data_IF_535632736237
#
_entry.id   IF_535632736237
#
_cell.length_a   1.000
_cell.length_b   1.000
_cell.length_c   1.000
_cell.angle_alpha   90.00
_cell.angle_beta   90.00
_cell.angle_gamma   90.00
#
_symmetry.space_group_name_H-M   'P 1'
#
loop_
_entity.id
_entity.type
_entity.pdbx_description
1 polymer ?
#
# COMPACT_ATOMS: atom_id res chain seq x y z
N UNK A 1 -5.87 -12.82 8.26
CA UNK A 1 -5.75 -11.67 8.56
C UNK A 1 -4.82 -11.11 9.68
N UNK A 2 -3.99 -12.30 10.07
CA UNK A 2 -2.89 -12.23 10.52
C UNK A 2 -1.92 -11.54 9.96
N UNK A 3 -1.34 -11.72 8.82
CA UNK A 3 -0.42 -10.72 7.52
C UNK A 3 -0.85 -9.55 7.84
N UNK A 4 -2.30 -9.33 7.96
CA UNK A 4 -2.21 -7.85 7.76
C UNK A 4 -2.25 -7.13 8.53
N UNK A 5 -2.08 -7.44 9.83
CA UNK A 5 -2.12 -7.05 11.53
C UNK A 5 -0.12 -6.64 11.32
N UNK A 6 0.34 -7.55 10.74
CA UNK A 6 1.78 -7.65 10.77
C UNK A 6 2.38 -6.36 10.05
N UNK A 7 2.15 -6.74 8.78
CA UNK A 7 1.84 -5.83 7.57
C UNK A 7 1.83 -4.08 7.98
N UNK A 8 0.34 -3.75 8.98
CA UNK A 8 -0.16 -2.53 9.53
C UNK A 8 1.50 -2.23 10.65
N UNK A 9 1.79 -3.10 11.26
CA UNK A 9 2.56 -2.93 12.62
C UNK A 9 3.95 -2.50 12.06
N UNK A 10 4.01 -3.01 10.81
CA UNK A 10 5.45 -2.82 10.17
C UNK A 10 5.64 -1.04 9.56
N UNK A 11 4.78 -0.83 9.18
CA UNK A 11 4.29 0.66 8.64
C UNK A 11 4.12 1.65 9.54
N UNK A 12 3.22 1.31 10.83
CA UNK A 12 3.06 2.10 12.06
C UNK A 12 4.90 2.54 12.31
N UNK A 13 5.56 1.46 12.32
CA UNK A 13 7.11 1.09 13.33
C UNK A 13 7.69 2.27 12.21
N UNK A 14 7.33 2.05 11.04
CA UNK A 14 8.64 2.54 10.35
C UNK A 14 8.31 3.90 9.71
N UNK A 15 7.04 4.48 9.80
CA UNK A 15 6.57 5.58 9.92
C UNK A 15 7.04 6.50 11.34
N UNK A 16 6.74 6.11 12.10
CA UNK A 16 7.30 6.61 13.90
C UNK A 16 8.84 7.23 13.20
N UNK A 17 9.46 6.02 13.27
CA UNK A 17 10.81 6.21 12.88
C UNK A 17 11.52 7.15 11.72
N UNK A 18 10.82 7.25 10.71
CA UNK A 18 10.48 8.65 10.01
C UNK A 18 9.97 9.83 10.26
N UNK A 19 9.15 10.43 11.12
CA UNK A 19 8.53 11.46 11.72
C UNK A 19 7.63 11.69 11.03
N UNK A 20 6.36 10.37 10.11
CA UNK A 20 5.95 10.52 8.96
C UNK A 20 4.31 9.97 10.46
N UNK A 21 3.10 10.80 10.06
CA UNK A 21 1.75 10.52 10.59
C UNK A 21 1.57 8.79 10.61
N UNK A 22 1.88 7.99 11.55
CA UNK A 22 1.45 6.76 11.32
C UNK A 22 0.41 6.07 11.34
N UNK A 23 -0.90 7.07 11.54
CA UNK A 23 -2.18 6.22 11.17
C UNK A 23 -2.58 6.37 9.80
N UNK A 24 -2.08 7.62 9.17
CA UNK A 24 -1.95 7.39 7.20
C UNK A 24 -1.13 6.40 6.76
N UNK A 25 -0.30 6.16 7.41
CA UNK A 25 0.53 4.79 7.01
C UNK A 25 -0.02 3.93 7.22
N UNK A 26 -0.33 3.38 8.41
CA UNK A 26 -1.21 2.44 8.68
C UNK A 26 -2.85 1.86 8.02
N UNK A 27 -3.28 3.18 7.42
CA UNK A 27 -4.20 3.08 6.29
C UNK A 27 -3.76 2.94 5.08
N UNK A 28 -2.57 3.47 4.61
CA UNK A 28 -2.16 3.07 3.51
C UNK A 28 -1.89 1.60 3.74
N UNK A 29 -1.21 0.82 4.69
CA UNK A 29 -0.55 -0.71 4.92
C UNK A 29 -1.76 -1.45 4.63
N UNK A 30 -2.92 -1.15 4.60
CA UNK A 30 -4.54 -1.50 5.16
C UNK A 30 -5.18 -1.52 3.31
N UNK A 31 -5.05 -0.35 2.68
CA UNK A 31 -5.23 -0.21 1.15
C UNK A 31 -4.73 -1.00 0.92
N UNK A 32 -2.84 -1.06 0.48
CA UNK A 32 -2.31 -1.21 -0.10
C UNK A 32 -2.29 -2.68 -0.53
N UNK A 33 -3.20 -3.62 1.01
CA UNK A 33 -3.13 -5.64 1.08
C UNK A 33 -4.17 -5.51 0.35
N UNK A 34 -5.28 -4.87 0.82
CA UNK A 34 -7.02 -5.15 0.81
C UNK A 34 -7.21 -4.99 -0.25
N UNK A 35 -7.02 -3.49 -1.08
CA UNK A 35 -7.26 -3.22 -2.01
C UNK A 35 -6.69 -4.34 -3.16
N UNK A 36 -5.76 -4.56 -3.14
CA UNK A 36 -5.18 -5.29 -4.09
C UNK A 36 -5.86 -6.78 -3.79
N UNK A 37 -6.40 -7.60 -3.14
CA UNK A 37 -7.21 -8.46 -2.65
C UNK A 37 -8.61 -8.03 -3.76
N UNK A 38 -8.95 -6.95 -3.08
CA UNK A 38 -10.32 -6.67 -3.93
C UNK A 38 -10.10 -6.41 -5.40
N UNK A 39 -9.07 -5.91 -5.91
CA UNK A 39 -8.59 -5.67 -7.52
C UNK A 39 -8.67 -6.93 -7.95
N UNK A 40 -8.16 -7.82 -7.29
CA UNK A 40 -7.54 -9.28 -7.76
C UNK A 40 -8.81 -9.78 -8.24
N UNK A 41 -9.85 -10.30 -6.44
CA UNK A 41 -11.05 -10.74 -6.72
C UNK A 41 -12.59 -9.85 -7.86
N UNK A 42 -12.18 -9.02 -8.02
CA UNK A 42 -13.12 -8.01 -8.89
C UNK A 42 -13.05 -8.78 -10.51
N UNK A 43 -11.26 -8.49 -10.75
CA UNK A 43 -10.63 -8.80 -11.69
C UNK A 43 -11.13 -10.61 -12.22
N UNK A 44 -10.93 -11.70 -11.19
CA UNK A 44 -11.42 -12.53 -11.57
C UNK A 44 -12.83 -12.69 -11.47
N UNK A 45 -13.63 -12.12 -10.76
CA UNK A 45 -15.18 -11.94 -10.76
C UNK A 45 -15.54 -11.75 -12.10
N UNK A 46 -15.11 -10.98 -12.99
CA UNK A 46 -15.17 -10.50 -14.49
C UNK A 46 -14.95 -12.00 -15.20
N UNK A 47 -13.66 -12.07 -14.87
CA UNK A 47 -13.52 -13.54 -16.17
C UNK A 47 -14.64 -14.66 -15.54
N UNK A 48 -14.64 -15.00 -14.77
CA UNK A 48 -15.90 -16.07 -14.47
C UNK A 48 -17.26 -15.88 -15.27
N UNK A 49 -17.30 -14.88 -14.96
CA UNK A 49 -18.79 -14.27 -15.67
C UNK A 49 -18.82 -13.55 -16.73
N UNK A 50 -17.43 -14.17 -18.06
CA UNK A 50 -17.24 -13.91 -19.39
C UNK A 50 -17.34 -15.66 -19.44
N UNK A 51 -16.69 -16.23 -19.28
CA UNK A 51 -16.50 -17.90 -19.01
C UNK A 51 -18.18 -18.76 -18.83
N UNK A 52 -19.11 -18.30 -18.06
CA UNK A 52 -20.41 -18.92 -17.54
C UNK A 52 -19.58 -19.76 -16.45
N UNK A 53 -18.63 -19.49 -16.02
CA UNK A 53 -18.20 -20.80 -15.16
C UNK A 53 -17.97 -20.32 -13.49
N UNK A 54 -18.14 -21.29 -12.52
CA UNK A 54 -18.12 -21.27 -11.43
C UNK A 54 -16.65 -21.24 -10.62
N UNK A 55 -16.10 -20.74 -9.60
CA UNK A 55 -15.20 -21.54 -8.81
C UNK A 55 -15.46 -22.98 -7.80
N UNK A 56 -14.25 -23.60 -8.42
CA UNK A 56 -14.33 -24.37 -7.16
C UNK A 56 -13.37 -24.05 -5.89
N UNK A 57 -13.88 -25.15 -4.63
CA UNK A 57 -13.49 -24.73 -3.80
C UNK A 57 -11.52 -24.99 -3.79
N UNK A 58 -11.48 -25.44 -4.53
CA UNK A 58 -9.85 -25.76 -4.28
C UNK A 58 -9.12 -24.73 -5.51
N UNK A 59 -9.82 -23.73 -6.61
CA UNK A 59 -9.64 -23.07 -7.06
C UNK A 59 -9.82 -21.61 -6.06
N UNK A 60 -11.02 -21.43 -5.08
CA UNK A 60 -10.88 -20.57 -4.04
C UNK A 60 -9.92 -20.25 -3.32
N UNK A 61 -8.90 -21.45 -2.81
CA UNK A 61 -8.04 -21.67 -1.86
C UNK A 61 -6.54 -21.01 -2.54
N UNK A 62 -6.73 -21.51 -3.81
CA UNK A 62 -5.46 -21.09 -4.88
C UNK A 62 -5.42 -19.64 -4.89
N UNK A 63 -6.81 -19.00 -4.74
CA UNK A 63 -6.82 -17.62 -5.09
C UNK A 63 -6.83 -16.84 -3.96
N UNK A 64 -7.13 -17.25 -2.55
CA UNK A 64 -6.78 -16.59 -1.47
C UNK A 64 -4.97 -16.58 -1.10
N UNK A 65 -4.62 -17.60 -1.52
CA UNK A 65 -2.94 -17.76 -1.20
C UNK A 65 -2.14 -16.60 -2.26
N UNK A 66 -2.58 -16.67 -3.81
CA UNK A 66 -2.35 -15.74 -4.58
C UNK A 66 -2.49 -14.67 -3.91
N UNK A 67 -3.72 -13.64 -3.64
CA UNK A 67 -3.93 -13.09 -3.13
C UNK A 67 -3.18 -12.57 -1.90
N UNK A 68 -3.22 -13.22 -0.97
CA UNK A 68 -1.98 -13.30 0.05
C UNK A 68 -0.60 -12.83 -0.15
N UNK A 69 -0.14 -13.32 -1.43
CA UNK A 69 1.42 -13.18 -2.02
C UNK A 69 1.40 -12.07 -2.59
N UNK A 70 0.40 -11.53 -3.78
CA UNK A 70 0.22 -10.47 -4.61
C UNK A 70 -0.33 -9.44 -3.58
N UNK A 71 -1.43 -9.10 -2.63
CA UNK A 71 -1.43 -8.19 -1.55
C UNK A 71 0.01 -7.64 -0.91
N UNK A 72 1.02 -8.84 -0.31
CA UNK A 72 2.04 -8.70 0.57
C UNK A 72 3.18 -7.84 -0.25
N UNK A 73 3.44 -8.40 -1.51
CA UNK A 73 4.35 -7.83 -2.61
C UNK A 73 4.05 -6.57 -2.54
N UNK A 74 2.54 -6.15 -2.62
CA UNK A 74 2.20 -4.66 -3.23
C UNK A 74 2.51 -3.54 -2.04
N UNK A 75 2.01 -4.19 -0.45
CA UNK A 75 2.44 -3.72 0.69
C UNK A 75 3.76 -3.62 1.18
N UNK A 76 4.66 -4.56 0.42
CA UNK A 76 6.18 -3.98 0.78
C UNK A 76 6.45 -2.63 -0.24
N UNK A 77 5.80 -3.05 -1.65
CA UNK A 77 6.57 -1.89 -2.55
C UNK A 77 6.08 -0.69 -1.76
N UNK A 78 4.69 -0.75 -1.07
CA UNK A 78 4.57 0.76 -0.30
C UNK A 78 5.78 0.95 0.33
N UNK A 79 5.71 -0.28 1.32
CA UNK A 79 6.97 0.53 2.16
C UNK A 79 8.08 0.80 2.31
N UNK A 80 8.37 0.26 1.13
CA UNK A 80 9.79 0.47 0.30
C UNK A 80 9.79 2.36 -0.13
N UNK A 81 8.55 2.69 0.09
CA UNK A 81 8.57 4.27 -1.34
C UNK A 81 8.58 5.17 0.48
N UNK A 82 8.17 4.77 1.74
CA UNK A 82 8.03 5.42 2.60
C UNK A 82 9.28 6.83 2.48
N UNK A 83 10.83 6.09 2.65
CA UNK A 83 11.69 6.87 2.71
C UNK A 83 11.90 7.93 1.62
N UNK A 84 11.50 7.66 0.50
CA UNK A 84 11.65 8.62 -0.59
C UNK A 84 10.39 9.91 -0.73
N UNK A 85 9.74 9.55 0.11
CA UNK A 85 8.40 10.02 0.30
C UNK A 85 8.85 11.57 1.29
N UNK A 86 9.67 10.71 2.23
CA UNK A 86 10.61 11.66 3.40
C UNK A 86 10.96 12.88 2.38
N UNK A 87 12.30 12.25 1.68
CA UNK A 87 13.20 13.14 1.10
C UNK A 87 12.49 14.18 0.26
N UNK A 88 11.24 13.60 -0.63
CA UNK A 88 11.21 14.58 -1.58
C UNK A 88 10.31 15.70 -0.74
N UNK A 89 9.59 15.12 0.60
CA UNK A 89 8.91 15.95 1.85
C UNK A 89 9.61 17.29 2.43
N UNK A 90 11.20 17.01 2.34
CA UNK A 90 12.27 18.27 2.90
C UNK A 90 12.53 19.07 1.59
N UNK A 91 12.89 18.18 0.32
CA UNK A 91 13.39 18.86 -0.64
C UNK A 91 12.43 19.80 -1.33
N UNK A 92 10.96 19.70 -1.28
CA UNK A 92 10.04 20.92 -1.38
C UNK A 92 10.00 22.11 -0.09
N UNK A 93 10.25 21.41 0.83
CA UNK A 93 10.02 22.55 2.22
C UNK A 93 11.80 23.74 2.07
N UNK A 94 12.82 23.33 1.54
CA UNK A 94 14.04 23.82 1.33
C UNK A 94 13.83 24.37 -0.06
N UNK A 95 13.21 24.43 -0.62
CA UNK A 95 12.76 25.46 -2.20
C UNK A 95 11.72 26.55 -1.84
N UNK A 96 11.01 26.17 -0.80
CA UNK A 96 9.81 27.18 -0.56
C UNK A 96 10.58 28.29 0.10
N UNK A 97 11.58 27.49 1.23
CA UNK A 97 11.95 28.57 2.31
C UNK A 97 13.04 29.62 1.50
N UNK A 98 13.94 29.15 -0.05
CA UNK A 98 14.80 29.82 -0.98
C UNK A 98 14.11 30.61 -2.01
N UNK A 99 12.72 30.06 -2.17
CA UNK A 99 11.61 31.25 -3.16
C UNK A 99 10.80 32.14 -1.69
N UNK A 100 10.52 31.90 -0.85
CA UNK A 100 10.34 33.08 -0.10
C UNK A 100 11.88 34.29 0.57
N UNK A 101 12.88 33.23 1.04
CA UNK A 101 13.52 34.54 0.61
C UNK A 101 13.96 35.17 -0.35
N UNK A 102 13.62 34.76 -1.35
CA UNK A 102 14.35 35.73 -2.96
C UNK A 102 13.08 36.60 -2.96
N UNK A 103 11.99 36.48 -2.43
CA UNK A 103 10.67 37.31 -2.76
C UNK A 103 10.63 38.36 -1.95
N UNK A 104 11.06 38.42 -0.53
CA UNK A 104 11.16 39.55 0.08
C UNK A 104 12.22 40.62 -0.01
N UNK A 105 13.31 40.08 -0.82
CA UNK A 105 14.34 41.21 -0.73
C UNK A 105 14.41 42.42 -2.14
#
# INVERSE_FOLDING_TARGET
MLVAILIVVAFVRRADELGLNKWIWGAVALAAYFGTQLLIGLILGLFLVDQGTTLEQSEELGLNLVGIIVGGICAYVAYQQMPGYVANMHSHSEINDLLDEDIFD
#
